data_IF_584251070385
#
_entry.id   IF_584251070385
#
_cell.length_a   1.000
_cell.length_b   1.000
_cell.length_c   1.000
_cell.angle_alpha   90.00
_cell.angle_beta   90.00
_cell.angle_gamma   90.00
#
_symmetry.space_group_name_H-M   'P 1'
#
loop_
_entity.id
_entity.type
_entity.pdbx_description
1 polymer ?
#
# COMPACT_ATOMS: atom_id res chain seq x y z
N UNK A 1 27.32 38.16 -6.08
CA UNK A 1 27.99 37.83 -5.18
C UNK A 1 28.46 36.70 -4.97
N UNK A 2 29.76 36.62 -5.37
CA UNK A 2 30.50 34.87 -5.86
C UNK A 2 30.63 34.18 -4.44
N UNK A 3 29.51 32.80 -4.19
CA UNK A 3 29.41 32.11 -2.60
C UNK A 3 30.09 30.94 -3.33
N UNK A 4 31.43 30.58 -2.28
CA UNK A 4 32.06 29.51 -2.22
C UNK A 4 31.79 28.74 -1.41
N UNK A 5 31.33 27.35 -0.76
CA UNK A 5 30.80 26.25 0.00
C UNK A 5 31.99 25.72 -0.36
N UNK A 6 32.84 25.34 1.09
CA UNK A 6 33.50 24.52 1.38
C UNK A 6 33.54 23.60 2.46
N UNK A 7 33.03 22.07 2.06
CA UNK A 7 32.83 21.71 3.04
C UNK A 7 33.92 20.80 4.34
N UNK A 8 33.70 20.59 5.52
CA UNK A 8 35.53 20.53 6.55
C UNK A 8 35.45 19.08 6.60
N UNK A 9 34.30 18.25 6.13
CA UNK A 9 34.54 16.36 5.89
C UNK A 9 34.30 16.23 4.92
N UNK A 10 34.65 14.99 4.32
CA UNK A 10 34.50 14.41 2.97
C UNK A 10 32.77 13.64 2.91
N UNK A 11 32.65 13.35 4.77
CA UNK A 11 31.51 12.42 4.49
C UNK A 11 30.48 13.17 5.88
N UNK A 12 29.01 13.46 5.61
CA UNK A 12 28.13 13.82 6.15
C UNK A 12 27.73 12.67 6.62
N UNK A 13 27.74 12.47 8.42
CA UNK A 13 26.78 11.33 8.85
C UNK A 13 25.22 12.10 8.93
N UNK A 14 24.91 10.99 8.80
CA UNK A 14 22.89 11.46 9.00
C UNK A 14 22.73 9.92 9.93
N UNK A 15 21.94 10.39 10.66
CA UNK A 15 21.25 9.38 11.59
C UNK A 15 20.05 9.68 12.29
N UNK A 16 18.89 9.11 11.63
CA UNK A 16 18.09 8.73 11.76
C UNK A 16 17.33 7.14 12.49
N UNK A 17 16.78 7.57 14.03
CA UNK A 17 15.79 6.35 14.72
C UNK A 17 14.09 6.83 14.49
N UNK A 18 13.63 5.24 14.40
CA UNK A 18 12.00 5.17 14.17
C UNK A 18 11.56 3.95 15.07
N UNK A 19 10.54 4.78 15.48
CA UNK A 19 9.65 3.88 16.30
C UNK A 19 8.15 3.45 15.67
N UNK A 20 7.37 2.75 14.97
CA UNK A 20 6.62 2.74 14.61
C UNK A 20 5.37 2.03 14.92
N UNK A 21 4.89 2.25 16.60
CA UNK A 21 4.29 1.60 17.05
C UNK A 21 2.47 1.41 16.12
N UNK A 22 1.71 0.36 15.80
CA UNK A 22 0.51 0.43 15.19
C UNK A 22 -0.57 -0.29 16.33
N UNK A 23 -1.79 0.36 16.49
CA UNK A 23 -2.72 -0.94 17.20
C UNK A 23 -4.06 -0.69 16.36
N UNK A 24 -4.59 -1.67 16.39
CA UNK A 24 -6.29 -1.54 15.95
C UNK A 24 -7.02 -2.44 16.37
N UNK A 25 -8.66 -2.16 16.32
CA UNK A 25 -9.42 -3.27 16.53
C UNK A 25 -10.37 -3.09 15.79
N UNK A 26 -11.29 -4.41 15.62
CA UNK A 26 -12.43 -4.71 14.37
C UNK A 26 -13.04 -5.45 15.38
N UNK A 27 -14.75 -4.60 14.74
CA UNK A 27 -15.56 -5.44 15.08
C UNK A 27 -16.73 -5.93 13.62
N UNK A 28 -17.06 -6.86 13.95
CA UNK A 28 -17.90 -7.80 12.04
C UNK A 28 -19.01 -8.58 12.71
N UNK A 29 -19.63 -8.74 11.76
CA UNK A 29 -20.94 -9.46 11.84
C UNK A 29 -21.52 -10.21 10.22
N UNK A 30 -21.48 -11.27 10.46
CA UNK A 30 -21.77 -11.83 9.06
C UNK A 30 -23.51 -12.42 9.23
N UNK A 31 -24.37 -12.04 8.58
CA UNK A 31 -25.65 -12.96 8.77
C UNK A 31 -25.82 -13.66 7.63
N UNK A 32 -26.31 -15.22 7.27
CA UNK A 32 -26.38 -16.11 6.54
C UNK A 32 -28.22 -16.64 6.52
N UNK A 33 -28.64 -16.12 5.50
CA UNK A 33 -29.93 -16.95 5.35
C UNK A 33 -30.03 -17.82 4.05
N UNK A 34 -30.56 -18.95 4.40
CA UNK A 34 -31.33 -19.69 3.62
C UNK A 34 -32.76 -19.69 3.21
N UNK A 35 -32.86 -19.85 1.92
CA UNK A 35 -34.78 -19.67 1.35
C UNK A 35 -34.26 -21.08 0.10
N UNK A 36 -35.08 -21.94 0.52
CA UNK A 36 -34.82 -23.21 -0.08
C UNK A 36 -33.24 -23.01 -0.92
N UNK A 37 -33.30 -23.13 -2.51
CA UNK A 37 -32.24 -23.10 -3.38
C UNK A 37 -31.06 -21.59 -3.10
N UNK A 38 -31.33 -20.87 -2.63
CA UNK A 38 -30.51 -19.61 -2.08
C UNK A 38 -30.40 -19.50 -0.78
N UNK A 39 -28.99 -19.32 -0.93
CA UNK A 39 -27.98 -18.97 0.55
C UNK A 39 -27.63 -17.73 0.01
N UNK A 40 -28.07 -16.98 1.22
CA UNK A 40 -27.63 -14.98 0.94
C UNK A 40 -26.61 -14.94 2.17
N UNK A 41 -25.37 -14.35 2.10
CA UNK A 41 -25.10 -13.92 3.12
C UNK A 41 -24.81 -12.33 3.00
N UNK A 42 -24.69 -11.45 3.95
CA UNK A 42 -24.55 -10.32 4.40
C UNK A 42 -23.39 -10.19 5.62
N UNK A 43 -22.13 -9.46 5.29
CA UNK A 43 -21.11 -8.74 6.08
C UNK A 43 -20.75 -7.97 6.15
N UNK A 44 -20.64 -7.14 7.28
CA UNK A 44 -19.99 -5.89 7.59
C UNK A 44 -19.07 -6.04 9.00
N UNK A 45 -18.41 -5.35 8.44
CA UNK A 45 -16.92 -5.38 9.22
C UNK A 45 -16.25 -3.79 9.83
N UNK A 46 -16.28 -3.29 10.97
CA UNK A 46 -15.55 -2.32 10.89
C UNK A 46 -14.16 -2.15 11.95
N UNK A 47 -13.63 -1.53 10.93
CA UNK A 47 -11.72 -1.78 11.32
C UNK A 47 -11.89 -0.41 11.90
N UNK A 48 -11.11 -0.41 12.81
CA UNK A 48 -10.43 1.22 13.54
C UNK A 48 -8.48 0.52 13.63
N UNK A 49 -7.86 1.29 12.97
CA UNK A 49 -6.51 1.35 12.99
C UNK A 49 -5.66 2.59 13.25
N UNK A 50 -4.97 2.89 14.13
CA UNK A 50 -3.79 4.01 14.55
C UNK A 50 -2.59 3.48 14.38
N UNK A 51 -1.64 4.21 13.60
CA UNK A 51 -0.22 4.16 13.67
C UNK A 51 0.48 5.45 13.67
N UNK A 52 1.18 5.81 14.14
CA UNK A 52 2.42 6.49 14.61
C UNK A 52 3.68 6.30 14.18
N UNK A 53 4.26 7.40 13.39
CA UNK A 53 5.85 7.26 13.20
C UNK A 53 6.77 8.54 14.70
N UNK A 54 7.19 7.80 15.08
CA UNK A 54 8.26 9.13 16.33
C UNK A 54 9.43 8.70 16.12
N UNK A 55 10.12 9.96 15.42
CA UNK A 55 11.67 9.63 15.06
C UNK A 55 12.53 10.56 15.19
N UNK A 56 13.51 10.24 15.80
CA UNK A 56 14.85 11.08 16.28
C UNK A 56 15.69 11.21 14.65
N UNK A 57 16.02 12.28 14.25
CA UNK A 57 17.43 12.87 13.22
C UNK A 57 18.46 13.70 13.81
N UNK A 58 19.43 13.49 13.58
CA UNK A 58 20.30 14.09 13.68
C UNK A 58 21.67 14.33 12.61
N UNK A 59 22.12 15.43 12.61
CA UNK A 59 22.74 15.45 11.43
C UNK A 59 24.08 16.52 12.06
N UNK A 60 25.23 16.48 12.04
CA UNK A 60 25.95 18.03 12.04
C UNK A 60 26.84 18.09 11.02
N UNK A 61 27.26 19.39 10.57
CA UNK A 61 27.89 19.84 9.38
C UNK A 61 28.72 20.91 9.53
N UNK A 62 30.06 20.96 9.68
CA UNK A 62 30.85 21.95 9.24
C UNK A 62 31.38 22.49 7.98
N UNK A 63 31.39 23.87 7.89
CA UNK A 63 31.49 24.35 6.48
C UNK A 63 32.16 25.99 6.69
N UNK A 64 32.85 25.99 5.31
CA UNK A 64 33.34 26.95 5.30
C UNK A 64 32.84 28.22 3.92
N UNK A 65 32.55 29.54 4.53
CA UNK A 65 31.88 30.35 3.17
C UNK A 65 32.96 31.31 3.02
N UNK A 66 33.59 31.54 1.68
CA UNK A 66 33.86 32.65 0.92
C UNK A 66 33.04 33.66 0.27
N UNK A 67 33.44 34.85 0.30
CA UNK A 67 32.27 35.84 -0.59
C UNK A 67 33.46 36.42 -1.46
N UNK A 68 32.70 36.69 -2.20
CA UNK A 68 34.04 37.28 -3.38
C UNK A 68 35.18 36.87 -3.90
N UNK A 69 35.72 35.85 -3.06
CA UNK A 69 36.99 35.17 -3.05
C UNK A 69 37.78 35.66 -2.16
N UNK A 70 37.24 36.18 -0.79
CA UNK A 70 37.37 36.55 0.23
C UNK A 70 37.96 35.37 1.15
N UNK A 71 38.61 35.83 2.24
CA UNK A 71 38.74 34.60 3.51
C UNK A 71 37.93 33.99 3.76
N UNK A 72 37.94 32.47 3.82
CA UNK A 72 36.60 31.64 4.43
C UNK A 72 36.42 31.42 5.64
N UNK A 73 35.24 31.84 6.28
CA UNK A 73 34.86 31.78 7.93
C UNK A 73 34.03 30.40 7.64
N UNK A 74 34.23 29.89 9.20
CA UNK A 74 33.82 28.63 9.60
C UNK A 74 32.20 28.75 9.90
N UNK A 75 31.87 28.10 9.11
CA UNK A 75 29.88 28.21 9.73
C UNK A 75 29.74 26.58 9.77
N UNK A 76 28.26 26.54 10.63
CA UNK A 76 27.45 25.06 11.45
C UNK A 76 26.30 24.66 11.00
N UNK A 77 25.99 24.06 10.68
CA UNK A 77 24.71 23.01 10.84
C UNK A 77 24.66 22.23 11.74
N UNK A 78 23.29 22.56 12.64
CA UNK A 78 23.79 21.21 13.63
C UNK A 78 22.00 20.90 13.66
N UNK A 79 21.74 19.77 12.97
CA UNK A 79 20.10 19.39 13.29
C UNK A 79 20.12 18.21 14.06
N UNK A 80 19.09 18.22 15.55
CA UNK A 80 18.79 17.77 16.44
C UNK A 80 17.24 17.52 16.96
N UNK A 81 16.32 16.82 16.22
CA UNK A 81 15.02 16.93 16.02
C UNK A 81 14.21 15.64 16.66
N UNK A 82 13.16 15.53 17.21
CA UNK A 82 12.74 14.56 17.43
C UNK A 82 11.02 15.17 17.16
N UNK A 83 10.64 14.16 16.83
CA UNK A 83 8.80 14.43 16.66
C UNK A 83 7.51 13.29 16.23
N UNK A 84 6.76 13.59 16.10
CA UNK A 84 5.85 12.53 16.13
C UNK A 84 4.61 12.65 15.24
N UNK A 85 4.40 11.64 14.16
CA UNK A 85 3.04 11.36 13.17
C UNK A 85 1.96 10.74 13.41
N UNK A 86 0.98 11.14 13.27
CA UNK A 86 0.16 9.72 13.83
C UNK A 86 -1.18 10.34 12.87
N UNK A 87 -1.25 8.75 12.20
CA UNK A 87 -2.86 8.77 11.45
C UNK A 87 -3.82 7.68 12.42
N UNK A 88 -4.99 7.81 11.98
CA UNK A 88 -6.00 7.06 12.27
C UNK A 88 -6.93 6.66 11.39
N UNK A 89 -7.53 5.43 11.06
CA UNK A 89 -8.25 5.20 9.97
C UNK A 89 -9.49 4.61 10.72
N UNK A 90 -10.92 4.74 10.44
CA UNK A 90 -11.73 3.90 10.39
C UNK A 90 -12.69 3.71 9.36
N UNK A 91 -12.83 2.63 9.26
CA UNK A 91 -13.26 1.69 8.03
C UNK A 91 -14.80 0.56 7.86
N UNK A 92 -15.44 1.03 7.03
CA UNK A 92 -16.94 -0.14 7.17
C UNK A 92 -16.29 -0.54 5.99
N UNK A 93 -16.36 -2.09 5.83
CA UNK A 93 -15.82 -3.13 4.74
C UNK A 93 -17.34 -4.37 4.88
N UNK A 94 -18.47 -3.61 4.09
CA UNK A 94 -19.52 -4.34 3.86
C UNK A 94 -19.02 -5.53 2.57
N UNK A 95 -19.46 -6.39 2.55
CA UNK A 95 -19.56 -7.93 2.04
C UNK A 95 -21.36 -8.25 1.52
N UNK A 96 -21.38 -8.89 0.48
CA UNK A 96 -22.19 -9.06 0.30
C UNK A 96 -22.09 -10.47 -0.59
N UNK A 97 -23.08 -11.59 -0.73
CA UNK A 97 -23.02 -12.49 -1.54
C UNK A 97 -24.34 -13.65 -1.48
N UNK A 98 -24.10 -13.83 -2.89
CA UNK A 98 -25.59 -14.91 -3.05
C UNK A 98 -25.11 -15.97 -3.73
N UNK A 99 -25.58 -17.36 -3.85
CA UNK A 99 -25.09 -18.10 -3.81
C UNK A 99 -26.86 -19.17 -4.49
N UNK A 100 -27.13 -19.65 -5.42
CA UNK A 100 -28.13 -20.47 -6.03
C UNK A 100 -27.38 -21.99 -6.07
N UNK A 101 -27.76 -22.86 -5.38
CA UNK A 101 -27.82 -24.52 -5.79
C UNK A 101 -28.52 -24.87 -6.55
N UNK A 102 -28.57 -25.29 -7.83
CA UNK A 102 -29.42 -26.49 -8.40
C UNK A 102 -29.30 -27.48 -7.75
N UNK A 103 -28.35 -28.26 -7.41
CA UNK A 103 -28.53 -29.24 -6.12
C UNK A 103 -27.26 -29.52 -5.41
N UNK A 104 -26.99 -30.54 -4.96
CA UNK A 104 -26.25 -30.55 -3.80
C UNK A 104 -24.88 -30.67 -4.34
N UNK A 105 -24.55 -31.17 -6.21
CA UNK A 105 -23.25 -30.75 -6.29
C UNK A 105 -22.63 -29.91 -7.24
N UNK A 106 -23.70 -29.06 -7.36
CA UNK A 106 -23.69 -27.72 -8.22
C UNK A 106 -24.40 -26.56 -7.91
N UNK A 107 -23.81 -24.95 -7.90
CA UNK A 107 -23.95 -23.94 -7.50
C UNK A 107 -23.32 -23.04 -8.55
N UNK A 108 -23.97 -21.84 -8.60
CA UNK A 108 -23.50 -20.49 -8.78
C UNK A 108 -23.55 -19.88 -7.65
N UNK A 109 -22.62 -18.63 -7.74
CA UNK A 109 -22.60 -17.51 -6.47
C UNK A 109 -22.05 -16.34 -7.62
N UNK A 110 -22.67 -14.69 -6.80
CA UNK A 110 -22.25 -13.70 -7.17
C UNK A 110 -21.92 -13.20 -6.08
N UNK A 111 -20.95 -12.53 -5.83
CA UNK A 111 -20.11 -11.61 -4.50
C UNK A 111 -19.91 -10.17 -4.61
N UNK A 112 -19.68 -9.39 -3.92
CA UNK A 112 -19.16 -7.90 -3.68
C UNK A 112 -18.76 -8.06 -2.44
N UNK A 113 -17.66 -7.47 -1.84
CA UNK A 113 -17.07 -6.84 -1.18
C UNK A 113 -15.86 -5.83 -1.45
N UNK A 114 -16.19 -4.88 -0.55
CA UNK A 114 -15.20 -3.89 0.24
C UNK A 114 -13.72 -3.96 0.49
N UNK A 115 -12.40 -3.80 0.32
CA UNK A 115 -11.40 -3.63 0.64
C UNK A 115 -10.69 -2.82 1.26
N UNK A 116 -9.55 -2.69 2.19
CA UNK A 116 -8.78 -1.36 2.29
C UNK A 116 -7.37 -1.96 2.66
N UNK A 117 -6.02 -1.08 2.54
CA UNK A 117 -4.91 -1.59 2.71
C UNK A 117 -4.77 -0.28 3.53
N UNK A 118 -3.99 -0.44 4.65
CA UNK A 118 -4.05 1.21 5.90
C UNK A 118 -3.08 1.80 5.04
N UNK A 119 -2.87 3.15 5.39
CA UNK A 119 -1.95 4.08 4.82
C UNK A 119 -0.70 3.47 5.84
N UNK A 120 0.47 4.61 5.40
CA UNK A 120 1.97 3.77 6.29
C UNK A 120 2.61 5.68 6.23
N UNK A 121 3.54 5.26 6.27
CA UNK A 121 5.01 6.36 6.32
C UNK A 121 5.97 6.11 5.85
N UNK A 122 6.86 6.94 5.04
CA UNK A 122 7.87 6.58 4.00
C UNK A 122 9.19 6.86 4.96
N UNK A 123 9.66 5.73 5.65
CA UNK A 123 11.01 6.10 6.53
C UNK A 123 12.25 6.16 5.94
N UNK A 124 12.21 5.98 4.51
CA UNK A 124 13.25 5.59 3.60
C UNK A 124 13.81 7.21 2.91
N UNK A 125 12.58 7.95 3.04
CA UNK A 125 12.74 9.26 2.52
C UNK A 125 13.31 10.59 3.63
N UNK A 126 14.28 9.75 4.71
CA UNK A 126 14.16 10.80 5.77
C UNK A 126 15.77 11.11 5.80
N UNK A 127 16.44 10.61 4.97
CA UNK A 127 18.19 10.91 4.85
C UNK A 127 17.90 12.15 3.57
N UNK A 128 16.96 11.89 2.42
CA UNK A 128 16.73 12.91 1.20
C UNK A 128 16.43 14.12 2.24
N UNK A 129 15.13 13.94 2.94
CA UNK A 129 14.76 15.18 3.52
C UNK A 129 15.47 15.91 4.53
N UNK A 130 16.07 15.05 5.10
CA UNK A 130 17.49 15.85 5.95
C UNK A 130 18.72 16.40 5.12
N UNK A 131 19.09 16.10 3.95
CA UNK A 131 19.87 16.30 3.51
C UNK A 131 19.24 17.98 2.43
N UNK A 132 17.94 17.33 2.00
CA UNK A 132 17.54 18.77 1.62
C UNK A 132 17.28 19.84 2.55
N UNK A 133 16.75 19.63 3.74
CA UNK A 133 16.96 20.45 4.96
C UNK A 133 17.94 21.31 5.05
N UNK A 134 19.56 20.74 4.97
CA UNK A 134 20.57 21.09 5.17
C UNK A 134 21.08 22.20 3.68
N UNK A 135 20.39 22.01 2.84
CA UNK A 135 20.72 22.50 1.51
C UNK A 135 20.02 23.68 1.67
N UNK A 136 19.28 23.33 1.95
CA UNK A 136 17.91 24.79 2.36
C UNK A 136 18.66 25.65 3.53
N UNK A 137 18.53 25.02 4.53
CA UNK A 137 19.82 26.10 5.65
C UNK A 137 20.78 27.03 5.11
N UNK A 138 21.69 26.41 4.59
CA UNK A 138 22.99 26.64 3.88
C UNK A 138 22.64 27.75 3.30
N UNK A 139 21.53 27.39 1.81
CA UNK A 139 21.44 28.87 1.17
C UNK A 139 20.43 29.70 1.21
N UNK A 140 19.29 29.51 2.64
CA UNK A 140 18.82 30.15 2.56
C UNK A 140 18.54 31.41 4.06
N UNK A 141 19.30 30.19 5.22
CA UNK A 141 19.20 30.47 6.51
C UNK A 141 17.78 30.88 7.46
N UNK A 142 17.00 30.44 6.13
CA UNK A 142 15.11 30.17 6.88
C UNK A 142 14.57 28.69 7.20
N UNK A 143 14.01 28.32 8.16
CA UNK A 143 13.34 26.92 8.66
C UNK A 143 13.00 26.13 7.20
N UNK A 144 13.69 24.79 6.86
CA UNK A 144 12.86 24.05 6.15
C UNK A 144 10.98 24.09 6.28
N UNK A 145 10.77 23.83 5.78
CA UNK A 145 9.03 22.93 5.31
C UNK A 145 9.16 21.70 4.69
N UNK A 146 8.68 20.99 5.57
CA UNK A 146 8.63 19.60 4.98
C UNK A 146 7.53 19.25 4.36
N UNK A 147 8.17 18.92 3.20
CA UNK A 147 7.04 18.32 2.37
C UNK A 147 6.33 17.16 2.94
N UNK A 148 4.61 17.00 2.31
CA UNK A 148 3.86 15.86 2.93
C UNK A 148 4.24 14.72 2.28
N UNK A 149 5.25 14.35 2.04
CA UNK A 149 5.83 13.17 1.58
C UNK A 149 6.59 11.69 2.64
N UNK A 150 6.41 12.24 3.76
CA UNK A 150 6.79 11.37 5.07
C UNK A 150 5.38 10.48 5.25
N UNK A 151 4.06 10.34 4.55
CA UNK A 151 2.93 9.49 4.63
C UNK A 151 2.39 9.68 3.73
N UNK A 152 1.85 7.94 3.28
CA UNK A 152 0.54 7.84 2.24
C UNK A 152 -0.80 7.47 2.75
N UNK A 153 -1.78 7.65 2.32
CA UNK A 153 -2.74 7.16 2.23
C UNK A 153 -3.32 5.89 2.59
N UNK A 154 -4.47 5.35 2.91
CA UNK A 154 -5.30 4.29 2.58
C UNK A 154 -5.73 4.12 0.98
N UNK A 155 -5.20 2.64 0.40
CA UNK A 155 -5.86 2.00 -0.89
C UNK A 155 -7.42 1.48 -0.58
N UNK A 156 -8.43 2.02 -1.14
CA UNK A 156 -9.41 1.06 -1.37
C UNK A 156 -10.02 -0.24 -2.78
N UNK A 157 -10.59 -1.31 -2.01
CA UNK A 157 -10.05 -1.70 -3.61
C UNK A 157 -12.47 -2.09 -3.05
N UNK A 158 -13.50 -2.58 -4.26
CA UNK A 158 -14.03 -3.17 -4.81
C UNK A 158 -14.02 -4.51 -5.32
N UNK A 159 -14.26 -5.62 -4.64
CA UNK A 159 -14.27 -6.78 -5.61
C UNK A 159 -15.66 -7.51 -5.66
N UNK A 160 -15.77 -7.40 -7.23
CA UNK A 160 -16.77 -8.26 -7.69
C UNK A 160 -16.69 -9.62 -8.11
N UNK A 161 -17.21 -10.64 -8.10
CA UNK A 161 -17.07 -11.72 -8.64
C UNK A 161 -17.63 -12.53 -8.45
N UNK A 162 -18.51 -13.43 -9.78
CA UNK A 162 -19.02 -14.33 -10.51
C UNK A 162 -18.44 -15.88 -10.59
N UNK A 163 -18.99 -16.78 -9.92
CA UNK A 163 -18.41 -18.24 -9.80
C UNK A 163 -19.27 -19.33 -9.84
N UNK A 164 -18.90 -20.44 -9.56
CA UNK A 164 -19.24 -21.26 -9.77
C UNK A 164 -18.73 -22.83 -9.10
N UNK A 165 -19.32 -23.69 -8.85
CA UNK A 165 -18.74 -24.99 -8.58
C UNK A 165 -19.76 -26.15 -9.11
N UNK A 166 -19.19 -27.09 -9.63
CA UNK A 166 -20.00 -28.30 -10.43
C UNK A 166 -19.15 -29.92 -9.98
N UNK A 167 -19.90 -31.04 -9.73
CA UNK A 167 -19.64 -31.92 -9.46
C UNK A 167 -20.60 -32.95 -10.57
N UNK A 168 -19.69 -34.11 -11.19
CA UNK A 168 -20.85 -35.01 -12.03
C UNK A 168 -19.99 -36.21 -11.86
N UNK A 169 -20.79 -37.66 -12.74
CA UNK A 169 -19.98 -38.62 -12.56
C UNK A 169 -19.42 -39.48 -10.73
N UNK A 170 -20.79 -38.78 -9.76
CA UNK A 170 -20.60 -39.46 -8.81
C UNK A 170 -19.33 -38.90 -8.17
N UNK A 171 -19.08 -37.58 -8.65
CA UNK A 171 -17.64 -36.68 -7.68
C UNK A 171 -16.30 -37.23 -8.64
N UNK A 172 -16.10 -37.76 -9.69
CA UNK A 172 -15.18 -38.36 -10.57
C UNK A 172 -14.82 -37.05 -11.24
N UNK A 173 -15.55 -35.97 -11.41
CA UNK A 173 -15.52 -34.67 -12.00
C UNK A 173 -15.50 -33.92 -11.31
N UNK A 174 -15.14 -32.81 -10.71
CA UNK A 174 -14.87 -31.38 -10.22
C UNK A 174 -14.70 -30.38 -10.80
N UNK A 175 -14.79 -29.26 -10.83
CA UNK A 175 -14.70 -28.25 -11.11
C UNK A 175 -15.23 -26.80 -10.45
N UNK A 176 -14.23 -25.84 -10.75
CA UNK A 176 -14.95 -24.28 -10.09
C UNK A 176 -14.09 -23.32 -11.39
N UNK A 177 -15.18 -22.34 -11.32
CA UNK A 177 -14.56 -21.37 -11.94
C UNK A 177 -14.93 -19.84 -11.37
N UNK A 178 -14.51 -18.84 -11.81
CA UNK A 178 -14.61 -17.80 -11.20
C UNK A 178 -14.40 -16.48 -12.31
N UNK A 179 -14.96 -15.61 -12.55
CA UNK A 179 -14.65 -14.30 -12.95
C UNK A 179 -14.79 -13.47 -12.26
N UNK A 180 -13.97 -12.29 -12.10
CA UNK A 180 -13.46 -11.51 -10.86
C UNK A 180 -13.49 -10.11 -11.53
N UNK A 181 -13.68 -8.92 -11.27
CA UNK A 181 -13.35 -7.60 -11.71
C UNK A 181 -13.00 -6.93 -10.35
N UNK A 182 -11.81 -6.19 -10.19
CA UNK A 182 -11.34 -5.34 -8.98
C UNK A 182 -11.35 -3.91 -9.22
N UNK A 183 -11.60 -2.76 -8.90
CA UNK A 183 -11.51 -1.68 -9.00
C UNK A 183 -10.52 -1.38 -7.76
N UNK A 184 -9.66 -0.52 -7.38
CA UNK A 184 -8.74 0.10 -6.56
C UNK A 184 -8.39 1.39 -6.99
N UNK A 185 -8.90 2.52 -5.77
CA UNK A 185 -8.82 3.52 -6.17
C UNK A 185 -7.61 3.98 -5.02
N UNK A 186 -6.70 5.13 -5.08
CA UNK A 186 -5.69 5.66 -4.33
C UNK A 186 -4.41 4.06 -4.13
N UNK A 187 -4.01 3.67 -5.14
CA UNK A 187 -3.47 2.75 -5.29
C UNK A 187 -2.06 2.79 -4.60
N UNK A 188 -1.47 2.39 -3.63
CA UNK A 188 -0.01 2.06 -3.21
C UNK A 188 0.80 1.87 -4.34
N UNK A 189 1.65 2.70 -4.60
CA UNK A 189 2.61 2.44 -5.16
C UNK A 189 3.97 2.79 -4.89
N UNK A 190 5.56 2.26 -5.22
CA UNK A 190 6.47 2.76 -5.03
C UNK A 190 6.94 3.45 -6.17
N UNK A 191 7.84 4.57 -5.91
CA UNK A 191 8.18 5.49 -6.81
C UNK A 191 9.30 5.90 -6.55
N UNK A 192 10.52 6.62 -7.78
CA UNK A 192 11.14 7.23 -7.47
C UNK A 192 11.02 8.97 -7.16
N UNK A 193 11.33 9.89 -6.13
CA UNK A 193 11.00 11.46 -6.17
C UNK A 193 11.63 11.73 -7.31
N UNK A 194 10.46 12.67 -7.96
CA UNK A 194 10.77 13.63 -8.98
C UNK A 194 12.55 14.16 -9.16
N UNK A 195 13.22 14.01 -10.26
CA UNK A 195 14.53 14.47 -10.42
C UNK A 195 15.50 13.28 -9.61
N UNK A 196 15.28 11.93 -8.95
CA UNK A 196 16.32 11.52 -8.09
C UNK A 196 15.90 10.04 -8.88
N UNK A 197 16.84 9.40 -8.50
CA UNK A 197 17.19 8.15 -9.29
C UNK A 197 17.49 7.10 -7.83
N UNK A 198 17.50 7.83 -6.99
CA UNK A 198 17.88 6.82 -5.36
C UNK A 198 16.61 7.45 -4.80
N UNK A 199 16.27 6.53 -3.53
CA UNK A 199 15.29 7.00 -2.89
C UNK A 199 13.94 6.52 -3.44
N UNK A 200 12.95 5.43 -2.40
CA UNK A 200 12.31 5.32 -2.97
C UNK A 200 11.38 5.15 -1.93
N UNK A 201 10.15 5.79 -2.48
CA UNK A 201 8.53 6.41 -1.66
C UNK A 201 7.27 6.03 -1.97
N UNK A 202 6.59 5.17 -0.88
CA UNK A 202 4.99 5.28 -1.55
C UNK A 202 4.53 6.00 -1.44
N UNK A 203 3.70 5.98 -3.09
CA UNK A 203 2.80 7.39 -2.76
C UNK A 203 1.00 6.78 -3.13
N UNK A 204 0.26 7.46 -3.53
CA UNK A 204 -1.03 7.15 -3.70
C UNK A 204 -1.19 7.39 -5.42
N UNK A 205 -0.99 6.32 -6.23
CA UNK A 205 -1.11 7.49 -7.81
C UNK A 205 -2.03 6.49 -8.35
N UNK A 206 -3.55 7.02 -8.44
CA UNK A 206 -4.17 7.04 -9.20
C UNK A 206 -5.61 5.77 -8.89
N UNK A 207 -5.89 5.57 -10.64
CA UNK A 207 -6.84 3.80 -10.29
C UNK A 207 -6.34 2.81 -11.34
N UNK A 208 -6.61 1.40 -10.77
CA UNK A 208 -6.29 0.48 -11.35
C UNK A 208 -7.69 -0.22 -11.28
N UNK A 209 -7.80 -0.75 -12.27
CA UNK A 209 -8.93 -2.36 -12.44
C UNK A 209 -8.09 -3.50 -12.82
N UNK A 210 -7.83 -4.74 -12.16
CA UNK A 210 -8.12 -6.08 -13.16
C UNK A 210 -9.53 -6.85 -13.24
N UNK A 211 -9.44 -7.26 -14.12
CA UNK A 211 -10.04 -8.41 -14.56
C UNK A 211 -9.90 -9.85 -15.18
N UNK A 212 -10.28 -10.67 -14.69
CA UNK A 212 -10.26 -12.19 -14.52
C UNK A 212 -10.52 -13.05 -14.81
N UNK A 213 -10.40 -14.18 -15.08
CA UNK A 213 -10.98 -15.89 -14.84
C UNK A 213 -10.15 -17.04 -14.52
N UNK A 214 -10.46 -17.55 -13.48
CA UNK A 214 -9.90 -18.76 -12.75
C UNK A 214 -10.62 -19.93 -13.10
N UNK A 215 -10.00 -20.73 -13.84
CA UNK A 215 -10.80 -22.11 -13.49
C UNK A 215 -10.17 -23.31 -12.94
N UNK A 216 -10.66 -24.22 -12.27
CA UNK A 216 -9.99 -25.69 -12.19
C UNK A 216 -10.72 -26.86 -12.35
N UNK A 217 -10.01 -27.84 -12.72
CA UNK A 217 -10.87 -29.29 -12.62
C UNK A 217 -10.00 -30.06 -12.61
N UNK A 218 -10.49 -30.87 -11.62
CA UNK A 218 -10.01 -32.39 -10.96
C UNK A 218 -11.19 -33.97 -11.85
N UNK A 219 -10.44 -34.41 -12.47
CA UNK A 219 -10.60 -35.74 -13.04
C UNK A 219 -10.07 -36.84 -12.34
N UNK A 220 -11.08 -37.46 -12.09
CA UNK A 220 -10.86 -39.30 -11.27
C UNK A 220 -10.88 -40.36 -12.26
N UNK A 221 -10.24 -40.53 -13.15
CA UNK A 221 -11.00 -41.49 -14.61
C UNK A 221 -10.66 -42.78 -13.46
N UNK A 222 -10.40 -43.38 -12.93
CA UNK A 222 -10.08 -44.05 -12.20
C UNK A 222 -9.72 -43.98 -10.25
N UNK A 223 -9.19 -44.89 -9.88
CA UNK A 223 -9.06 -44.83 -8.32
C UNK A 223 -7.48 -44.98 -7.70
N UNK A 224 -6.77 -44.55 -8.90
CA UNK A 224 -5.30 -44.66 -9.14
C UNK A 224 -4.88 -43.45 -9.66
N UNK A 225 -5.15 -42.29 -10.41
CA UNK A 225 -5.28 -41.36 -10.84
C UNK A 225 -6.24 -40.46 -10.93
N UNK A 226 -5.64 -39.42 -10.29
CA UNK A 226 -6.05 -37.80 -10.11
C UNK A 226 -5.55 -36.97 -11.00
N UNK A 227 -5.79 -36.31 -11.46
CA UNK A 227 -5.64 -35.38 -12.94
C UNK A 227 -6.25 -34.04 -12.06
N UNK A 228 -5.36 -32.85 -11.71
CA UNK A 228 -5.60 -31.83 -11.56
C UNK A 228 -4.99 -30.58 -12.59
N UNK A 229 -5.97 -29.97 -13.16
CA UNK A 229 -5.72 -28.94 -14.17
C UNK A 229 -5.97 -27.47 -13.50
N UNK A 230 -5.39 -26.83 -13.29
CA UNK A 230 -5.67 -25.37 -13.07
C UNK A 230 -5.40 -24.16 -14.48
N UNK A 231 -6.30 -23.03 -14.17
CA UNK A 231 -6.00 -22.00 -15.79
C UNK A 231 -6.46 -20.84 -14.59
N UNK A 232 -5.71 -19.40 -14.80
CA UNK A 232 -6.02 -18.64 -14.70
C UNK A 232 -5.84 -17.56 -15.55
N UNK A 233 -6.15 -16.69 -15.78
CA UNK A 233 -6.06 -14.94 -16.49
C UNK A 233 -6.17 -13.65 -16.07
N UNK A 234 -5.50 -12.82 -15.99
CA UNK A 234 -5.61 -11.57 -15.53
C UNK A 234 -5.25 -10.60 -16.35
N UNK A 235 -6.35 -9.32 -16.86
CA UNK A 235 -5.61 -8.78 -17.21
C UNK A 235 -5.81 -7.17 -15.92
N UNK A 236 -4.76 -6.82 -16.02
CA UNK A 236 -5.04 -5.44 -14.94
C UNK A 236 -3.74 -4.21 -15.63
N UNK A 237 -4.61 -3.04 -15.28
CA UNK A 237 -4.42 -1.86 -16.07
C UNK A 237 -4.73 -0.73 -15.08
N UNK A 238 -3.76 -0.28 -15.39
CA UNK A 238 -3.98 1.99 -14.64
C UNK A 238 -5.00 2.31 -15.40
N UNK A 239 -5.93 2.95 -14.56
CA UNK A 239 -7.09 3.45 -15.49
C UNK A 239 -7.10 4.87 -15.23
N UNK A 240 -6.36 5.59 -14.04
CA UNK A 240 -6.06 6.83 -14.22
C UNK A 240 -4.30 6.61 -13.28
N UNK A 241 -3.46 7.37 -13.53
CA UNK A 241 -2.01 7.66 -13.24
C UNK A 241 -1.70 8.80 -13.01
N UNK A 242 -1.32 9.44 -11.79
CA UNK A 242 -1.52 10.59 -11.07
C UNK A 242 -0.14 10.70 -11.06
N UNK A 243 1.06 11.87 -11.75
CA UNK A 243 2.56 11.31 -10.64
C UNK A 243 2.39 13.29 -10.24
#
# INVERSE_FOLDING_TARGET
PDLVYTMDADELPLYSDFRMPSYGAALYHESRLTLGRWRITAGIRADYERTRLRYHSKADMSYSLSVNGGAPFPLGIAIDETNEIAHSYTEILPKFSAMYSFDEMRNLYVSIARGYKAGGFNTQMFSDILQEKIKWQMASGIPYEEPDLMSYKPEYSWNYELGGHFSCMDGAVRGDFALFYIDVRDQQITVFPEGQTTGRMMTNAGRTRSLGAEAALQVLPWRQLDINLAYGYTDARFVKYET
#
